data_IF_677314232714
#
_entry.id   IF_677314232714
#
_cell.length_a   1.000
_cell.length_b   1.000
_cell.length_c   1.000
_cell.angle_alpha   90.00
_cell.angle_beta   90.00
_cell.angle_gamma   90.00
#
_symmetry.space_group_name_H-M   'P 1'
#
loop_
_entity.id
_entity.type
_entity.pdbx_description
1 polymer ?
#
# COMPACT_ATOMS: atom_id res chain seq x y z
N UNK A 1 -1.91 -9.52 70.49
CA UNK A 1 -0.89 -10.09 69.59
C UNK A 1 -0.23 -8.44 68.95
N UNK A 2 -1.08 -8.42 67.82
CA UNK A 2 -0.93 -7.01 67.02
C UNK A 2 -0.61 -5.76 67.91
N UNK A 3 -1.11 -5.54 69.04
CA UNK A 3 -1.21 -4.08 69.57
C UNK A 3 0.17 -4.63 70.83
N UNK A 4 0.67 -5.86 70.93
CA UNK A 4 1.82 -6.08 71.68
C UNK A 4 3.08 -5.93 70.51
N UNK A 5 3.09 -6.08 69.25
CA UNK A 5 4.10 -5.68 68.44
C UNK A 5 4.47 -7.63 67.98
N UNK A 6 4.30 -8.26 68.42
CA UNK A 6 3.93 -9.62 67.71
C UNK A 6 3.20 -9.87 66.46
N UNK A 7 3.40 -9.07 65.32
CA UNK A 7 3.10 -9.26 64.45
C UNK A 7 3.06 -10.56 63.27
N UNK A 8 4.14 -10.80 63.37
CA UNK A 8 4.38 -12.09 62.72
C UNK A 8 3.65 -13.77 62.97
N UNK A 9 3.97 -13.55 64.93
CA UNK A 9 3.28 -14.70 65.09
C UNK A 9 1.63 -14.56 64.83
N UNK A 10 1.11 -13.29 65.22
CA UNK A 10 -0.68 -12.98 64.64
C UNK A 10 -0.65 -12.91 63.28
N UNK A 11 0.05 -13.48 62.16
CA UNK A 11 -0.42 -13.29 60.69
C UNK A 11 0.17 -14.73 60.43
N UNK A 12 1.07 -15.81 61.50
CA UNK A 12 0.64 -17.39 61.56
C UNK A 12 -0.37 -17.87 61.51
N UNK A 13 -0.92 -17.41 63.45
CA UNK A 13 -1.86 -17.67 63.92
C UNK A 13 -3.58 -17.24 63.11
N UNK A 14 -3.45 -16.31 62.26
CA UNK A 14 -4.50 -15.80 61.15
C UNK A 14 -3.99 -16.86 59.97
N UNK A 15 -3.34 -17.40 59.37
CA UNK A 15 -2.89 -17.83 58.20
C UNK A 15 -3.50 -19.41 58.77
N UNK A 16 -2.85 -20.27 59.58
CA UNK A 16 -3.16 -21.38 59.82
C UNK A 16 -4.12 -21.40 60.54
N UNK A 17 -4.31 -21.27 62.03
CA UNK A 17 -5.12 -22.04 63.08
C UNK A 17 -7.20 -21.11 62.28
N UNK A 18 -6.54 -19.77 62.63
CA UNK A 18 -7.95 -18.80 62.51
C UNK A 18 -8.49 -19.47 60.97
N UNK A 19 -7.91 -19.02 59.79
CA UNK A 19 -8.75 -19.77 58.48
C UNK A 19 -9.03 -21.31 58.80
N UNK A 20 -8.16 -22.09 59.34
CA UNK A 20 -8.88 -23.80 59.15
C UNK A 20 -10.41 -23.33 59.99
N UNK A 21 -9.90 -23.11 61.22
CA UNK A 21 -11.16 -22.57 62.23
C UNK A 21 -12.62 -21.95 61.44
N UNK A 22 -12.33 -20.95 60.55
CA UNK A 22 -13.54 -19.86 59.80
C UNK A 22 -14.52 -21.44 58.63
N UNK A 23 -15.32 -21.45 59.21
CA UNK A 23 -16.82 -22.18 59.06
C UNK A 23 -17.60 -21.33 57.92
N UNK A 24 -17.67 -20.07 57.99
CA UNK A 24 -18.37 -19.71 57.11
C UNK A 24 -17.76 -18.35 56.17
N UNK A 25 -18.37 -17.83 55.30
CA UNK A 25 -17.87 -16.32 54.94
C UNK A 25 -17.53 -15.31 55.79
N UNK A 26 -18.38 -15.09 56.67
CA UNK A 26 -18.20 -13.93 57.73
C UNK A 26 -17.17 -14.13 58.50
N UNK A 27 -17.01 -15.38 59.00
CA UNK A 27 -15.52 -15.83 59.38
C UNK A 27 -14.43 -15.71 58.58
N UNK A 28 -14.58 -16.10 57.54
CA UNK A 28 -13.32 -15.69 56.74
C UNK A 28 -12.90 -14.41 56.33
N UNK A 29 -13.90 -13.93 56.16
CA UNK A 29 -13.98 -11.78 56.02
C UNK A 29 -13.34 -11.67 57.42
N UNK A 30 -13.78 -11.79 58.37
CA UNK A 30 -12.84 -10.81 60.12
C UNK A 30 -11.80 -11.93 59.82
N UNK A 31 -10.62 -13.06 59.68
CA UNK A 31 -10.01 -13.19 59.23
C UNK A 31 -9.15 -12.69 58.43
N UNK A 32 -9.50 -12.14 57.41
CA UNK A 32 -9.05 -11.37 56.65
C UNK A 32 -8.74 -10.19 56.39
N UNK A 33 -9.31 -9.95 57.25
CA UNK A 33 -9.62 -8.33 58.11
C UNK A 33 -8.69 -8.14 58.86
N UNK A 34 -8.69 -8.90 59.64
CA UNK A 34 -7.40 -8.87 60.71
C UNK A 34 -6.21 -9.11 60.43
N UNK A 35 -6.06 -9.98 59.25
CA UNK A 35 -4.37 -10.10 58.99
C UNK A 35 -4.45 -9.17 57.75
N UNK A 36 -5.37 -7.93 57.17
CA UNK A 36 -4.74 -7.06 56.87
C UNK A 36 -4.27 -5.63 57.97
N UNK A 37 -4.99 -5.98 58.91
CA UNK A 37 -4.62 -5.36 60.03
C UNK A 37 -3.31 -5.13 60.65
N UNK A 38 -2.95 -6.47 60.96
CA UNK A 38 -1.76 -7.09 60.75
C UNK A 38 -0.74 -6.65 59.75
N UNK A 39 -0.97 -6.48 58.38
CA UNK A 39 0.03 -6.14 57.72
C UNK A 39 0.09 -4.90 57.54
N UNK A 40 -0.65 -3.85 58.05
CA UNK A 40 -0.87 -2.28 58.16
C UNK A 40 0.29 -2.15 59.39
N UNK A 41 -0.19 -2.70 60.59
CA UNK A 41 1.01 -2.40 61.80
C UNK A 41 2.37 -3.12 61.15
N UNK A 42 3.02 -4.05 60.60
CA UNK A 42 3.69 -4.53 60.18
C UNK A 42 4.74 -3.59 59.43
N UNK A 43 3.96 -2.68 58.28
CA UNK A 43 4.57 -1.87 57.56
C UNK A 43 4.87 -0.52 58.41
N UNK A 44 4.46 -0.17 59.48
CA UNK A 44 4.20 0.91 60.42
C UNK A 44 5.51 0.67 61.20
N UNK A 45 5.57 -0.51 61.75
CA UNK A 45 7.44 -0.83 62.38
C UNK A 45 8.43 -1.59 61.12
N UNK A 46 7.65 -2.17 60.36
CA UNK A 46 9.29 -2.48 59.17
C UNK A 46 9.08 -1.33 57.89
N UNK A 47 9.39 0.32 58.48
CA UNK A 47 9.50 1.02 56.95
C UNK A 47 10.09 1.13 55.75
N UNK A 48 11.33 0.23 55.94
CA UNK A 48 11.82 -0.17 54.57
C UNK A 48 11.23 -1.11 53.51
N UNK A 49 9.86 -1.30 54.37
CA UNK A 49 9.15 -2.83 53.12
C UNK A 49 7.61 -2.11 53.44
N UNK A 50 7.42 -1.17 54.27
CA UNK A 50 5.91 -0.41 54.09
C UNK A 50 5.58 -0.17 52.81
N UNK A 51 6.01 -0.29 52.05
CA UNK A 51 5.10 -0.59 50.46
C UNK A 51 4.40 -1.73 50.35
N UNK A 52 5.14 -2.62 50.43
CA UNK A 52 4.78 -3.92 50.16
C UNK A 52 3.92 -4.75 51.22
N UNK A 53 4.18 -4.62 52.50
CA UNK A 53 3.54 -4.71 53.46
C UNK A 53 1.43 -3.96 53.51
N UNK A 54 1.54 -2.59 53.19
CA UNK A 54 0.23 -1.89 52.78
C UNK A 54 -0.01 -2.16 51.75
N UNK A 55 0.17 -2.58 50.51
CA UNK A 55 -0.14 -3.06 49.43
C UNK A 55 -0.98 -4.70 49.61
N UNK A 56 0.06 -5.16 50.05
CA UNK A 56 -0.56 -6.43 50.40
C UNK A 56 -1.49 -6.73 51.73
N UNK A 57 -1.85 -5.89 52.58
CA UNK A 57 -3.01 -5.54 53.33
C UNK A 57 -4.34 -5.30 52.59
N UNK A 58 -4.03 -3.71 51.15
CA UNK A 58 -4.84 -3.75 50.03
C UNK A 58 -5.46 -4.46 49.84
N UNK A 59 -5.02 -5.62 49.21
CA UNK A 59 -5.42 -6.99 48.78
C UNK A 59 -5.94 -8.24 49.78
N UNK A 60 -5.85 -7.73 50.41
CA UNK A 60 -6.43 -8.61 51.99
C UNK A 60 -7.78 -8.21 51.95
N UNK A 61 -8.04 -6.94 51.88
CA UNK A 61 -9.70 -6.03 52.05
C UNK A 61 -10.11 -5.99 50.72
N UNK A 62 -9.71 -6.28 49.48
CA UNK A 62 -10.51 -6.51 48.12
C UNK A 62 -10.31 -8.04 48.26
N UNK A 63 -9.79 -9.19 49.04
CA UNK A 63 -10.47 -10.30 48.83
C UNK A 63 -11.49 -10.20 49.70
N UNK A 64 -11.48 -9.82 51.16
CA UNK A 64 -12.49 -9.73 51.65
C UNK A 64 -14.21 -8.98 51.35
N UNK A 65 -14.16 -8.01 50.59
CA UNK A 65 -14.80 -7.70 49.61
C UNK A 65 -15.32 -8.52 48.73
N UNK A 66 -14.65 -9.09 48.26
CA UNK A 66 -14.91 -10.56 46.98
C UNK A 66 -16.15 -11.09 47.81
N UNK A 67 -15.96 -11.53 48.97
CA UNK A 67 -16.36 -12.83 49.90
C UNK A 67 -17.74 -11.92 50.71
N UNK A 68 -17.87 -10.73 50.84
CA UNK A 68 -18.68 -10.12 51.09
C UNK A 68 -19.13 -8.66 50.81
N UNK A 69 -19.07 -8.31 49.67
CA UNK A 69 -19.22 -6.67 48.44
C UNK A 69 -19.67 -6.08 49.43
N UNK A 70 -20.48 -6.38 50.13
CA UNK A 70 -21.32 -5.11 50.81
C UNK A 70 -21.18 -5.02 52.17
N UNK A 71 -20.25 -5.23 52.53
CA UNK A 71 -19.48 -5.22 53.89
C UNK A 71 -18.72 -3.48 53.84
N UNK A 72 -20.14 -2.66 54.68
CA UNK A 72 -19.24 -1.26 54.71
C UNK A 72 -18.27 -0.94 55.87
N UNK A 73 -17.48 -1.88 56.69
CA UNK A 73 -16.84 -1.58 57.59
C UNK A 73 -15.68 -2.20 56.68
N UNK A 74 -15.54 -3.00 56.61
CA UNK A 74 -14.02 -3.44 55.51
C UNK A 74 -13.70 -2.48 54.21
N UNK A 75 -15.18 -1.90 53.65
CA UNK A 75 -14.57 -0.63 52.43
C UNK A 75 -14.17 0.51 53.19
N UNK A 76 -14.58 1.04 54.43
CA UNK A 76 -14.21 1.79 54.56
C UNK A 76 -13.00 1.48 55.44
N UNK A 77 -12.73 0.63 56.00
CA UNK A 77 -10.75 0.38 56.19
C UNK A 77 -10.02 0.31 54.68
N UNK A 78 -10.44 -0.10 53.70
CA UNK A 78 -9.70 -0.35 52.39
C UNK A 78 -9.47 1.03 51.70
N UNK A 79 -10.36 1.84 52.00
CA UNK A 79 -10.66 3.76 52.01
C UNK A 79 -9.56 4.63 52.48
N UNK A 80 -9.71 3.83 53.83
CA UNK A 80 -8.87 4.62 55.05
C UNK A 80 -7.27 4.17 55.04
N UNK A 81 -7.16 2.88 54.38
CA UNK A 81 -6.03 2.57 53.64
C UNK A 81 -5.01 3.12 52.65
N UNK A 82 -6.37 3.39 51.55
CA UNK A 82 -5.44 3.96 50.42
C UNK A 82 -5.54 5.31 50.75
N UNK A 83 -6.06 6.05 51.51
CA UNK A 83 -5.55 7.32 51.58
C UNK A 83 -4.55 7.78 52.64
N UNK A 84 -4.31 6.57 53.54
CA UNK A 84 -2.83 6.67 54.12
C UNK A 84 -1.59 6.13 53.30
N UNK A 85 -1.74 5.38 51.85
CA UNK A 85 -1.07 5.20 51.24
C UNK A 85 -0.90 6.01 50.04
N UNK A 86 -1.38 7.11 49.65
CA UNK A 86 -1.53 8.03 48.67
C UNK A 86 -1.10 9.34 49.65
N UNK A 87 -0.70 9.60 51.34
CA UNK A 87 0.20 10.26 51.57
C UNK A 87 1.14 10.18 51.70
N UNK A 88 1.57 8.81 51.87
CA UNK A 88 2.81 8.60 52.10
C UNK A 88 3.59 7.97 50.59
N UNK A 89 3.09 8.74 49.18
CA UNK A 89 3.14 8.46 48.01
C UNK A 89 3.10 7.09 47.28
N UNK A 90 2.81 6.09 48.39
CA UNK A 90 2.82 4.58 47.81
C UNK A 90 1.24 4.23 46.95
N UNK A 91 2.11 4.06 45.84
CA UNK A 91 0.89 4.03 44.64
C UNK A 91 0.33 2.19 44.96
N UNK A 92 -0.90 1.71 44.68
CA UNK A 92 -1.60 0.67 45.11
C UNK A 92 -0.88 -0.37 43.97
N UNK A 93 -0.02 -0.40 43.55
CA UNK A 93 0.79 -1.48 42.77
C UNK A 93 -0.39 -2.11 41.45
N UNK A 94 -1.00 -1.57 41.08
CA UNK A 94 -1.67 -2.00 39.66
C UNK A 94 -0.67 -1.23 38.89
N UNK A 95 0.42 -1.99 38.50
CA UNK A 95 0.93 -1.81 37.28
C UNK A 95 -0.18 -1.78 35.70
N UNK A 96 0.11 -0.58 34.72
CA UNK A 96 -0.45 -0.69 34.06
C UNK A 96 -1.19 -1.94 33.25
N UNK A 97 -2.75 -2.34 33.99
CA UNK A 97 -3.53 -3.65 33.51
C UNK A 97 -4.50 -3.10 32.29
N UNK A 98 -4.56 -3.77 30.87
CA UNK A 98 -5.15 -3.77 30.19
C UNK A 98 -5.91 -4.60 30.17
N UNK A 99 -6.42 -5.08 30.96
CA UNK A 99 -7.40 -5.79 30.92
C UNK A 99 -7.69 -5.66 32.25
N UNK A 100 -9.11 -5.79 33.09
CA UNK A 100 -9.77 -6.07 34.73
C UNK A 100 -10.96 -6.99 34.20
N UNK A 101 -11.20 -8.63 34.78
CA UNK A 101 -11.99 -9.16 34.85
C UNK A 101 -12.55 -9.36 33.44
N UNK A 102 -11.53 -9.35 32.27
CA UNK A 102 -11.90 -9.45 30.99
C UNK A 102 -12.46 -8.12 29.96
N UNK A 103 -12.67 -7.44 30.74
CA UNK A 103 -12.87 -5.77 30.25
C UNK A 103 -11.59 -4.99 29.55
N UNK A 104 -11.78 -4.37 29.29
CA UNK A 104 -10.45 -3.50 29.06
C UNK A 104 -10.55 -2.27 29.89
N UNK A 105 -9.40 -2.03 30.39
CA UNK A 105 -9.37 -0.27 30.81
C UNK A 105 -9.02 0.14 30.21
N UNK A 106 -9.45 2.33 31.14
CA UNK A 106 -9.08 2.87 30.28
C UNK A 106 -7.81 3.08 29.94
N UNK A 107 -6.70 2.49 30.12
CA UNK A 107 -5.42 2.73 29.93
C UNK A 107 -5.32 1.61 28.95
N UNK A 108 -6.05 -0.05 29.30
CA UNK A 108 -6.15 -0.66 28.06
C UNK A 108 -6.54 -0.15 26.68
N UNK A 109 -7.73 0.08 26.68
CA UNK A 109 -8.17 0.95 25.50
C UNK A 109 -7.43 2.17 24.79
N UNK A 110 -6.55 2.98 25.43
CA UNK A 110 -5.24 3.81 24.76
C UNK A 110 -4.38 3.20 24.37
N UNK A 111 -3.66 1.90 25.06
CA UNK A 111 -3.13 1.04 24.61
C UNK A 111 -3.38 0.33 23.67
N UNK A 112 -4.38 -0.23 23.14
CA UNK A 112 -4.99 -0.24 21.58
C UNK A 112 -5.06 0.68 21.05
N UNK A 113 -5.93 1.71 21.63
CA UNK A 113 -5.72 2.64 20.64
C UNK A 113 -4.43 3.32 19.65
N UNK A 114 -3.55 3.29 21.00
CA UNK A 114 -2.06 4.01 20.43
C UNK A 114 -1.27 2.55 19.47
N UNK A 115 -1.47 1.57 19.62
CA UNK A 115 -1.08 0.40 19.14
C UNK A 115 -1.65 0.73 17.99
N UNK A 116 -3.05 0.47 17.31
CA UNK A 116 -3.48 0.57 16.02
C UNK A 116 -3.23 1.54 15.60
N UNK A 117 -2.35 3.51 15.90
CA UNK A 117 -2.12 4.33 15.33
C UNK A 117 -0.92 3.72 14.95
N UNK A 118 0.20 3.26 15.67
CA UNK A 118 1.32 2.86 15.35
C UNK A 118 1.68 1.64 14.17
N UNK A 119 0.08 0.98 13.88
CA UNK A 119 0.30 0.05 12.83
C UNK A 119 -0.29 0.46 11.63
N UNK A 120 -1.03 1.85 12.05
CA UNK A 120 -1.65 2.40 10.39
C UNK A 120 -0.38 3.21 10.20
N UNK A 121 0.93 4.07 11.32
CA UNK A 121 1.68 4.51 10.50
C UNK A 121 2.45 3.68 9.87
N UNK A 122 2.67 1.99 10.51
CA UNK A 122 3.68 1.70 10.18
C UNK A 122 3.30 0.93 8.85
N UNK A 123 2.07 0.74 8.88
CA UNK A 123 1.55 0.41 7.72
C UNK A 123 1.59 1.26 6.11
N UNK A 124 1.48 2.64 6.88
CA UNK A 124 1.66 3.99 5.70
C UNK A 124 2.78 3.85 5.03
N UNK A 125 4.01 3.86 6.05
CA UNK A 125 5.18 4.01 5.93
C UNK A 125 5.63 2.27 5.25
N UNK A 126 4.90 1.72 5.73
CA UNK A 126 5.38 0.11 4.21
C UNK A 126 4.66 0.05 3.36
N UNK A 127 3.69 1.04 2.88
CA UNK A 127 3.31 0.86 1.57
C UNK A 127 4.21 2.18 0.62
N UNK A 128 4.50 3.06 1.25
CA UNK A 128 5.77 4.12 0.69
C UNK A 128 6.93 3.66 0.39
N UNK A 129 7.47 2.46 1.79
CA UNK A 129 8.74 1.66 0.96
C UNK A 129 8.35 0.63 -0.10
N UNK A 130 7.21 0.44 -0.14
CA UNK A 130 6.87 -0.45 -1.28
C UNK A 130 6.86 0.19 -2.79
N UNK A 131 6.45 1.47 -2.42
CA UNK A 131 6.82 1.78 -3.90
C UNK A 131 7.90 2.16 -3.74
N UNK A 132 8.75 1.82 -4.54
CA UNK A 132 10.23 1.26 -5.07
C UNK A 132 10.01 2.88 -5.90
N UNK A 133 11.04 3.41 -5.94
CA UNK A 133 11.35 5.31 -6.73
C UNK A 133 10.97 4.34 -7.49
N UNK A 134 10.01 4.85 -8.09
CA UNK A 134 9.60 4.45 -9.89
C UNK A 134 11.39 5.31 -10.67
N UNK A 135 10.93 4.11 -11.17
CA UNK A 135 12.21 3.50 -12.34
C UNK A 135 12.08 4.99 -13.06
N UNK A 136 13.24 5.89 -13.55
CA UNK A 136 12.77 6.80 -14.53
C UNK A 136 11.68 6.40 -15.46
N UNK A 137 10.25 7.05 -15.88
CA UNK A 137 9.24 6.29 -16.35
C UNK A 137 9.70 6.73 -18.16
N UNK A 138 10.63 7.52 -18.04
CA UNK A 138 11.34 8.26 -19.33
C UNK A 138 11.80 7.22 -20.18
N UNK A 139 11.69 7.51 -21.33
CA UNK A 139 11.98 6.58 -22.55
C UNK A 139 12.38 7.58 -23.72
N UNK A 140 13.76 7.44 -24.42
CA UNK A 140 13.99 8.11 -25.52
C UNK A 140 13.88 7.31 -26.78
N UNK A 141 13.29 8.00 -27.67
CA UNK A 141 12.97 7.30 -29.53
C UNK A 141 14.21 7.80 -30.14
N UNK A 142 15.39 7.35 -30.56
CA UNK A 142 16.20 7.97 -31.48
C UNK A 142 15.78 7.54 -33.13
N UNK A 143 15.38 8.89 -33.55
CA UNK A 143 14.44 8.60 -34.91
C UNK A 143 15.68 9.51 -36.06
N UNK A 144 15.43 8.57 -37.11
CA UNK A 144 15.79 9.06 -38.21
C UNK A 144 14.98 9.55 -39.63
N UNK A 145 14.72 10.55 -40.29
CA UNK A 145 14.01 10.99 -41.45
C UNK A 145 14.37 11.24 -42.44
N UNK A 146 14.10 11.50 -43.38
CA UNK A 146 14.12 13.24 -44.33
C UNK A 146 13.36 14.59 -44.37
N UNK A 147 14.13 15.39 -43.66
CA UNK A 147 13.42 16.52 -43.69
C UNK A 147 12.38 17.13 -44.47
N UNK A 148 11.28 17.64 -44.35
CA UNK A 148 10.08 17.93 -45.06
C UNK A 148 10.56 19.14 -46.49
N UNK A 149 11.24 19.67 -45.48
CA UNK A 149 11.74 21.63 -46.21
C UNK A 149 12.93 21.24 -47.38
N UNK A 150 13.58 19.65 -46.73
CA UNK A 150 15.00 19.65 -47.91
C UNK A 150 15.40 18.01 -47.88
N UNK A 151 14.67 17.45 -48.50
CA UNK A 151 14.72 16.15 -49.20
C UNK A 151 15.84 15.55 -49.55
N UNK A 152 16.83 15.97 -49.21
CA UNK A 152 18.69 15.43 -49.76
C UNK A 152 19.19 15.63 -47.88
N UNK A 153 18.59 16.48 -46.99
CA UNK A 153 18.75 16.26 -45.83
C UNK A 153 18.00 14.92 -44.82
N UNK A 154 19.19 13.93 -44.50
CA UNK A 154 18.43 13.30 -43.25
C UNK A 154 18.65 13.78 -42.24
N UNK A 155 18.11 13.46 -41.44
CA UNK A 155 17.87 14.12 -39.68
C UNK A 155 18.26 13.30 -38.43
N UNK A 156 18.73 13.20 -37.72
CA UNK A 156 18.65 12.28 -36.71
C UNK A 156 18.21 13.32 -35.27
N UNK A 157 17.62 12.53 -34.44
CA UNK A 157 16.81 13.66 -33.46
C UNK A 157 16.43 12.36 -32.57
N UNK A 158 16.16 13.00 -31.48
CA UNK A 158 15.27 12.05 -29.58
C UNK A 158 14.31 12.88 -29.77
N UNK A 159 13.03 11.89 -29.17
CA UNK A 159 11.83 12.13 -28.77
C UNK A 159 12.04 11.60 -27.47
N UNK A 160 11.85 12.44 -26.31
CA UNK A 160 11.27 12.27 -25.08
C UNK A 160 10.80 11.77 -24.27
N UNK A 161 10.06 10.95 -24.04
CA UNK A 161 8.49 10.19 -23.40
C UNK A 161 8.12 10.61 -22.32
N UNK A 162 7.66 10.95 -21.20
CA UNK A 162 7.29 10.73 -19.52
C UNK A 162 6.15 9.46 -19.92
N UNK A 163 6.12 8.57 -19.64
CA UNK A 163 4.94 7.74 -19.32
C UNK A 163 4.19 7.48 -17.75
N UNK A 164 2.70 7.51 -18.13
CA UNK A 164 1.50 7.26 -17.12
C UNK A 164 1.29 6.20 -16.45
N UNK A 165 2.49 5.98 -15.72
CA UNK A 165 2.16 4.25 -14.89
C UNK A 165 1.03 4.18 -13.63
N UNK A 166 0.68 5.43 -13.37
CA UNK A 166 -0.59 5.09 -12.67
C UNK A 166 -1.69 5.35 -13.58
N UNK A 167 -1.69 5.50 -14.89
CA UNK A 167 -2.76 6.27 -15.14
C UNK A 167 -3.12 4.54 -16.12
N UNK A 168 -2.50 3.86 -16.84
CA UNK A 168 -1.96 3.20 -17.92
C UNK A 168 -0.97 2.09 -17.10
N UNK A 169 -1.18 1.44 -16.24
CA UNK A 169 -0.08 0.70 -15.90
C UNK A 169 0.34 -0.80 -16.96
N UNK A 170 -0.72 -1.23 -17.37
CA UNK A 170 -0.42 -1.96 -18.42
C UNK A 170 -0.25 -1.73 -19.71
N UNK A 171 -0.32 -0.64 -20.17
CA UNK A 171 0.29 -0.09 -21.57
C UNK A 171 1.69 0.14 -21.49
N UNK A 172 2.02 1.00 -20.21
CA UNK A 172 3.34 1.16 -19.86
C UNK A 172 4.09 -0.14 -19.46
N UNK A 173 3.56 -1.12 -18.98
CA UNK A 173 4.30 -2.02 -18.33
C UNK A 173 4.74 -2.79 -19.77
N UNK A 174 3.87 -3.07 -20.92
CA UNK A 174 4.16 -3.68 -22.12
C UNK A 174 4.95 -2.92 -22.97
N UNK A 175 5.01 -1.68 -22.58
CA UNK A 175 5.77 -0.38 -23.87
C UNK A 175 7.11 -0.40 -22.99
N UNK A 176 7.36 -0.12 -21.94
CA UNK A 176 9.13 -0.57 -21.04
C UNK A 176 9.70 -2.22 -21.39
N UNK A 177 8.67 -3.26 -21.40
CA UNK A 177 9.13 -4.70 -21.80
C UNK A 177 9.80 -4.57 -23.20
N UNK A 178 9.21 -4.42 -23.78
CA UNK A 178 9.48 -3.91 -25.82
C UNK A 178 10.53 -3.13 -25.70
N UNK A 179 10.49 -2.05 -25.15
CA UNK A 179 11.61 -1.10 -25.06
C UNK A 179 12.75 -1.52 -24.69
N UNK A 180 13.16 -2.26 -23.67
CA UNK A 180 14.13 -2.57 -22.73
C UNK A 180 14.56 -4.38 -23.30
N UNK A 181 13.66 -4.93 -23.67
CA UNK A 181 14.36 -6.04 -24.95
C UNK A 181 14.49 -5.51 -26.26
N UNK A 182 14.71 -4.13 -26.80
CA UNK A 182 14.93 -3.98 -28.53
C UNK A 182 14.39 -3.89 -29.40
N UNK A 183 12.88 -4.54 -28.73
CA UNK A 183 11.79 -4.92 -30.07
C UNK A 183 11.49 -4.21 -30.76
N UNK A 184 11.69 -2.77 -30.55
CA UNK A 184 11.46 -1.34 -31.25
C UNK A 184 12.39 -1.35 -31.76
N UNK A 185 13.92 -1.39 -31.86
CA UNK A 185 15.04 -1.01 -32.45
C UNK A 185 14.84 -1.46 -33.95
N UNK A 186 15.34 -0.14 -34.60
CA UNK A 186 15.24 -0.57 -36.63
C UNK A 186 13.88 -0.31 -36.78
N UNK A 187 12.91 -0.40 -36.23
CA UNK A 187 11.05 -0.21 -36.82
C UNK A 187 11.03 0.92 -37.55
N UNK A 188 10.14 1.48 -38.02
CA UNK A 188 9.57 2.50 -38.88
C UNK A 188 8.27 3.32 -37.98
N UNK A 189 8.50 4.42 -38.11
CA UNK A 189 6.94 4.90 -38.27
C UNK A 189 6.26 4.28 -39.91
N UNK A 190 5.45 3.90 -39.94
CA UNK A 190 4.37 3.11 -40.93
C UNK A 190 3.47 3.73 -41.83
N UNK A 191 3.11 4.80 -40.80
CA UNK A 191 1.96 5.35 -41.21
C UNK A 191 2.02 6.99 -40.57
N UNK A 192 1.83 8.04 -41.70
CA UNK A 192 1.98 9.54 -41.26
C UNK A 192 0.57 10.07 -42.04
N UNK A 193 -0.18 10.84 -40.73
CA UNK A 193 -1.07 11.89 -41.36
C UNK A 193 -0.78 13.49 -40.87
N UNK A 194 -0.86 13.81 -41.75
CA UNK A 194 -0.36 15.49 -41.06
C UNK A 194 -1.51 16.02 -40.36
N UNK A 195 -1.14 16.78 -39.45
CA UNK A 195 -2.88 17.22 -38.38
C UNK A 195 -3.60 16.08 -37.73
N UNK A 196 -2.62 15.07 -37.52
CA UNK A 196 -3.59 14.01 -37.06
C UNK A 196 -2.34 13.30 -36.54
N UNK A 197 -1.55 12.23 -36.27
CA UNK A 197 -0.66 11.66 -35.49
C UNK A 197 0.33 10.96 -37.01
N UNK A 198 1.36 10.82 -35.98
CA UNK A 198 2.68 9.82 -36.27
C UNK A 198 2.40 8.15 -35.58
N UNK A 199 1.91 7.14 -36.89
CA UNK A 199 2.17 6.14 -36.31
C UNK A 199 3.44 4.96 -36.32
N UNK A 200 4.04 4.48 -35.48
CA UNK A 200 4.79 3.42 -35.21
C UNK A 200 4.84 2.39 -34.69
N UNK A 201 5.79 1.44 -34.27
CA UNK A 201 5.64 0.24 -33.44
C UNK A 201 5.28 -1.00 -33.85
N UNK A 202 5.38 -1.36 -35.04
CA UNK A 202 4.70 -2.50 -35.65
C UNK A 202 6.32 -3.33 -35.60
N UNK A 203 6.12 -4.44 -34.49
CA UNK A 203 7.97 -5.19 -34.54
C UNK A 203 8.01 -6.00 -35.21
N UNK A 204 7.16 -7.08 -35.94
CA UNK A 204 7.38 -8.02 -36.75
C UNK A 204 6.95 -7.79 -38.22
N UNK A 205 6.10 -6.83 -38.76
CA UNK A 205 6.13 -6.66 -39.89
C UNK A 205 6.01 -5.17 -40.60
N UNK A 206 6.46 -4.42 -39.93
CA UNK A 206 6.68 -2.76 -40.38
C UNK A 206 5.74 -2.36 -41.21
N UNK A 207 4.60 -2.58 -41.28
CA UNK A 207 3.62 -2.30 -42.48
C UNK A 207 2.27 -2.18 -41.61
N UNK A 208 1.93 -2.08 -40.51
CA UNK A 208 0.79 -2.32 -39.58
C UNK A 208 -0.29 -3.07 -39.57
N UNK A 209 0.20 -4.31 -40.35
CA UNK A 209 -0.62 -5.28 -39.94
C UNK A 209 -0.35 -6.18 -38.69
N UNK A 210 0.97 -6.34 -38.39
CA UNK A 210 1.61 -6.87 -37.06
C UNK A 210 1.62 -5.99 -35.66
N UNK A 211 2.72 -6.58 -35.27
CA UNK A 211 2.69 -6.15 -33.27
C UNK A 211 1.56 -6.69 -32.45
N UNK A 212 2.42 -7.06 -31.46
CA UNK A 212 2.00 -8.05 -30.65
C UNK A 212 2.30 -7.77 -29.20
N UNK A 213 1.68 -8.17 -27.87
CA UNK A 213 2.26 -7.54 -26.49
C UNK A 213 3.73 -8.77 -26.19
N UNK A 214 4.38 -7.95 -25.65
CA UNK A 214 5.14 -8.47 -25.04
C UNK A 214 5.35 -9.28 -24.09
N UNK A 215 3.98 -9.07 -23.24
CA UNK A 215 4.11 -9.66 -22.08
C UNK A 215 2.32 -10.09 -21.67
N UNK A 216 1.87 -11.33 -21.30
CA UNK A 216 0.96 -12.10 -21.44
C UNK A 216 -0.08 -11.61 -20.80
N UNK A 217 -1.06 -10.83 -20.96
CA UNK A 217 -2.28 -10.13 -20.50
C UNK A 217 -3.40 -10.99 -20.09
N UNK A 218 -3.65 -12.05 -20.70
CA UNK A 218 -4.69 -13.03 -20.50
C UNK A 218 -5.90 -12.74 -21.86
N UNK A 219 -5.36 -12.59 -22.79
CA UNK A 219 -6.04 -11.91 -24.05
C UNK A 219 -5.45 -12.15 -25.41
N UNK A 220 -6.32 -13.42 -25.83
CA UNK A 220 -5.98 -13.25 -27.62
C UNK A 220 -6.62 -12.84 -28.67
N UNK A 221 -5.94 -11.84 -29.46
CA UNK A 221 -6.46 -11.14 -30.07
C UNK A 221 -7.67 -10.41 -29.75
N UNK A 222 -8.05 -9.69 -28.35
CA UNK A 222 -9.03 -9.35 -27.61
C UNK A 222 -9.72 -10.28 -27.00
N UNK A 223 -9.88 -11.15 -27.56
CA UNK A 223 -10.47 -12.60 -26.45
C UNK A 223 -9.74 -12.81 -25.50
N UNK A 224 -10.68 -14.00 -24.07
CA UNK A 224 -10.07 -14.28 -23.39
C UNK A 224 -10.52 -15.59 -23.04
N UNK A 225 -11.51 -16.03 -23.92
CA UNK A 225 -11.49 -17.44 -24.52
C UNK A 225 -11.94 -17.86 -25.98
N UNK A 226 -11.96 -18.93 -26.23
CA UNK A 226 -12.18 -19.61 -27.98
C UNK A 226 -13.74 -19.67 -28.31
N UNK A 227 -14.27 -19.87 -29.39
CA UNK A 227 -15.65 -19.61 -29.68
C UNK A 227 -16.07 -21.03 -29.32
N UNK A 228 -15.42 -22.09 -28.75
CA UNK A 228 -15.54 -23.36 -28.28
C UNK A 228 -15.74 -23.28 -26.70
N UNK A 229 -15.54 -21.99 -26.00
CA UNK A 229 -15.49 -21.49 -24.74
C UNK A 229 -14.23 -22.19 -23.79
N UNK A 230 -12.93 -22.60 -24.49
CA UNK A 230 -11.87 -22.78 -24.13
C UNK A 230 -10.88 -21.59 -23.40
N UNK A 231 -10.77 -21.39 -22.65
CA UNK A 231 -10.07 -20.07 -22.03
C UNK A 231 -8.54 -20.53 -22.83
N UNK A 232 -8.20 -18.91 -23.24
CA UNK A 232 -7.03 -18.48 -23.45
C UNK A 232 -5.71 -18.63 -22.62
N UNK A 233 -4.51 -19.00 -22.58
CA UNK A 233 -3.22 -19.13 -21.75
C UNK A 233 -2.24 -18.59 -23.06
N UNK A 234 -1.27 -18.29 -22.16
CA UNK A 234 0.11 -18.17 -22.77
C UNK A 234 1.01 -19.43 -23.67
N UNK A 235 0.08 -20.58 -23.48
CA UNK A 235 0.63 -21.97 -24.18
C UNK A 235 -0.41 -22.09 -25.46
N UNK A 236 -1.61 -21.68 -25.01
CA UNK A 236 -3.09 -22.19 -26.32
C UNK A 236 -2.91 -20.92 -27.30
N UNK A 237 -2.11 -19.90 -26.85
CA UNK A 237 -2.25 -18.52 -27.82
C UNK A 237 -1.15 -18.19 -28.50
N UNK A 238 -1.28 -18.18 -29.91
CA UNK A 238 0.16 -17.82 -30.58
C UNK A 238 0.48 -16.64 -30.02
N UNK A 239 2.32 -16.41 -29.94
CA UNK A 239 2.50 -14.93 -29.21
C UNK A 239 2.14 -13.60 -29.77
N UNK A 240 1.80 -13.81 -31.72
CA UNK A 240 1.52 -12.68 -32.33
C UNK A 240 0.21 -12.23 -32.22
N UNK A 241 -0.30 -12.66 -31.19
CA UNK A 241 -2.33 -12.89 -30.91
C UNK A 241 -2.28 -12.42 -29.83
N UNK A 242 -1.23 -12.10 -28.84
CA UNK A 242 -1.31 -11.69 -27.57
C UNK A 242 -1.45 -10.61 -27.71
N UNK A 243 -2.52 -9.52 -26.66
CA UNK A 243 -3.13 -8.24 -26.70
C UNK A 243 -2.98 -7.58 -25.72
N UNK A 244 -3.08 -6.51 -25.18
CA UNK A 244 -3.09 -5.64 -23.68
C UNK A 244 -4.36 -5.27 -24.16
N UNK A 245 -5.37 -5.57 -22.54
CA UNK A 245 -6.75 -4.79 -22.48
C UNK A 245 -6.46 -3.30 -22.47
N UNK A 246 -8.01 -2.89 -22.27
CA UNK A 246 -7.85 -1.44 -22.86
C UNK A 246 -7.82 -0.75 -21.70
N UNK A 247 -6.95 0.59 -21.65
CA UNK A 247 -7.10 1.28 -20.28
C UNK A 247 -7.55 2.71 -20.53
N UNK A 248 -8.43 3.14 -22.13
CA UNK A 248 -8.71 4.31 -22.31
C UNK A 248 -9.44 5.25 -21.19
N UNK A 249 -10.21 4.27 -20.22
CA UNK A 249 -11.28 4.93 -19.53
C UNK A 249 -10.37 5.72 -18.16
N UNK A 250 -9.07 6.43 -18.40
CA UNK A 250 -8.31 6.75 -17.48
C UNK A 250 -8.34 8.10 -17.43
N UNK A 251 -9.36 8.85 -18.09
CA UNK A 251 -9.65 10.41 -17.81
C UNK A 251 -8.22 11.26 -18.80
N UNK A 252 -7.06 10.66 -19.43
CA UNK A 252 -6.71 11.26 -19.84
C UNK A 252 -7.38 11.33 -21.60
N UNK A 253 -7.12 12.39 -22.11
CA UNK A 253 -7.77 13.03 -23.57
C UNK A 253 -6.45 12.69 -24.34
N UNK A 254 -6.36 13.13 -25.86
CA UNK A 254 -5.60 13.01 -27.16
C UNK A 254 -5.33 14.73 -27.69
N UNK A 255 -4.76 15.05 -26.19
CA UNK A 255 -4.26 16.68 -26.54
C UNK A 255 -2.82 16.61 -27.45
N UNK A 256 -2.31 17.85 -28.33
CA UNK A 256 -0.82 17.77 -28.43
C UNK A 256 0.07 16.79 -27.77
N UNK A 257 1.15 16.02 -28.02
CA UNK A 257 2.15 15.74 -27.83
C UNK A 257 2.37 14.48 -27.13
N UNK A 258 0.77 14.02 -26.77
CA UNK A 258 0.90 12.64 -26.34
C UNK A 258 0.80 11.32 -27.44
N UNK A 259 1.43 10.22 -25.90
CA UNK A 259 1.39 8.86 -27.42
C UNK A 259 0.28 7.72 -26.43
N UNK A 260 -0.45 7.31 -27.66
CA UNK A 260 -1.59 6.10 -27.25
C UNK A 260 -0.85 5.41 -28.06
N UNK A 261 -2.10 3.96 -27.60
CA UNK A 261 -2.01 2.51 -28.37
C UNK A 261 -2.84 2.55 -29.33
N UNK A 262 -1.77 2.01 -30.55
CA UNK A 262 -2.56 1.58 -31.51
C UNK A 262 -3.54 0.34 -31.95
N UNK A 263 -4.74 0.05 -32.05
CA UNK A 263 -5.59 -1.03 -31.73
C UNK A 263 -6.60 -1.29 -32.56
N UNK A 264 -6.84 -2.62 -33.21
CA UNK A 264 -8.13 -2.56 -33.76
C UNK A 264 -9.38 -1.34 -33.73
N UNK A 265 -10.82 -1.64 -33.91
CA UNK A 265 -11.74 -1.20 -33.67
C UNK A 265 -12.48 -2.37 -32.76
N UNK A 266 -12.14 -3.10 -32.24
CA UNK A 266 -12.08 -4.14 -31.18
C UNK A 266 -11.90 -3.87 -30.24
N UNK A 267 -12.14 -4.32 -29.00
CA UNK A 267 -11.78 -3.77 -27.72
C UNK A 267 -10.39 -4.85 -27.18
N UNK A 268 -9.50 -4.25 -26.41
CA UNK A 268 -8.16 -5.39 -25.88
C UNK A 268 -7.66 -5.85 -27.03
N UNK A 269 -7.83 -4.98 -28.30
CA UNK A 269 -6.59 -5.76 -29.07
C UNK A 269 -5.26 -4.74 -29.80
N UNK A 270 -4.36 -3.86 -28.75
CA UNK A 270 -3.61 -3.44 -28.99
C UNK A 270 -2.94 -4.46 -28.28
N UNK A 271 -1.36 -3.85 -29.13
CA UNK A 271 -0.08 -5.16 -29.10
C UNK A 271 1.37 -4.17 -28.83
N UNK A 272 1.70 -4.13 -29.71
CA UNK A 272 3.28 -2.98 -29.70
C UNK A 272 2.73 -1.56 -30.39
N UNK A 273 2.00 -1.54 -31.34
CA UNK A 273 1.83 -0.15 -32.08
C UNK A 273 1.52 0.95 -31.29
N UNK A 274 1.93 2.29 -31.45
CA UNK A 274 1.75 3.44 -31.11
C UNK A 274 1.53 4.40 -32.23
N UNK A 275 0.50 5.83 -31.52
CA UNK A 275 0.84 6.93 -32.11
C UNK A 275 1.21 8.30 -31.20
N UNK A 276 2.34 8.86 -31.76
CA UNK A 276 2.31 10.32 -31.40
C UNK A 276 1.35 11.91 -31.88
N UNK A 277 1.02 12.03 -31.08
CA UNK A 277 0.09 13.71 -31.56
C UNK A 277 0.89 14.25 -32.00
N UNK A 278 1.08 15.12 -33.06
CA UNK A 278 1.84 16.35 -33.33
C UNK A 278 1.20 17.82 -33.12
N UNK A 279 2.25 18.74 -32.76
CA UNK A 279 0.87 19.95 -32.09
C UNK A 279 -0.03 20.59 -32.38
N UNK A 280 0.02 20.19 -33.85
CA UNK A 280 -1.30 20.90 -34.63
C UNK A 280 -2.73 19.70 -34.43
N UNK A 281 -2.66 18.79 -33.76
CA UNK A 281 -3.69 18.27 -33.57
C UNK A 281 -4.32 17.89 -32.30
N UNK A 282 -5.61 17.37 -32.75
CA UNK A 282 -6.62 17.75 -31.22
C UNK A 282 -7.64 16.15 -31.93
N UNK A 283 -7.32 15.21 -31.80
CA UNK A 283 -8.25 13.45 -32.70
C UNK A 283 -8.88 13.28 -31.10
N UNK A 284 -10.22 14.31 -30.46
CA UNK A 284 -10.42 14.00 -29.77
C UNK A 284 -11.94 12.49 -29.68
N UNK A 285 -11.62 12.63 -30.88
CA UNK A 285 -12.80 11.29 -31.65
C UNK A 285 -12.29 10.12 -30.85
N UNK A 286 -10.93 10.00 -30.11
CA UNK A 286 -10.25 8.62 -30.12
C UNK A 286 -10.47 8.61 -28.30
N UNK A 287 -10.83 9.94 -27.91
CA UNK A 287 -10.51 10.14 -26.27
C UNK A 287 -11.56 8.77 -25.64
N UNK A 288 -11.54 8.42 -24.69
CA UNK A 288 -11.92 6.93 -24.28
C UNK A 288 -12.17 5.52 -24.87
N UNK A 289 -11.44 5.90 -26.76
CA UNK A 289 -11.64 4.56 -27.12
C UNK A 289 -9.47 3.95 -27.24
N UNK A 290 -8.95 4.59 -27.55
CA UNK A 290 -7.34 4.62 -27.26
C UNK A 290 -6.92 4.88 -26.13
N UNK A 291 -5.92 3.66 -25.99
CA UNK A 291 -5.38 4.19 -24.27
C UNK A 291 -4.29 5.25 -24.57
N UNK A 292 -4.40 6.66 -23.91
CA UNK A 292 -3.00 7.46 -23.69
C UNK A 292 -2.37 6.94 -22.51
N UNK A 293 -1.30 6.75 -22.36
CA UNK A 293 -0.30 6.46 -21.72
C UNK A 293 0.87 7.01 -21.31
N UNK A 294 1.10 8.46 -22.14
CA UNK A 294 2.43 9.20 -21.66
C UNK A 294 2.53 10.33 -22.60
N UNK A 295 3.65 11.53 -22.61
CA UNK A 295 3.51 12.42 -23.70
C UNK A 295 5.09 12.85 -23.60
N UNK A 296 5.30 13.55 -24.95
CA UNK A 296 6.58 13.75 -25.16
C UNK A 296 6.71 15.31 -24.19
N UNK A 297 8.27 14.91 -23.99
CA UNK A 297 8.56 16.50 -22.68
C UNK A 297 8.98 16.85 -23.34
N UNK A 298 10.35 16.13 -24.54
CA UNK A 298 11.27 17.07 -25.28
C UNK A 298 11.27 16.12 -26.86
N UNK A 299 11.60 16.95 -27.73
CA UNK A 299 11.66 16.15 -29.54
C UNK A 299 10.78 16.55 -30.18
N UNK A 300 9.51 17.98 -29.54
CA UNK A 300 8.18 17.57 -30.34
C UNK A 300 8.65 18.42 -31.66
N UNK A 301 9.28 18.93 -31.79
CA UNK A 301 10.20 19.79 -33.16
C UNK A 301 10.33 18.54 -34.23
N UNK A 302 10.88 17.22 -33.77
CA UNK A 302 10.87 16.24 -34.66
C UNK A 302 9.73 15.14 -34.77
N UNK A 303 8.83 15.34 -33.74
CA UNK A 303 7.11 15.11 -34.55
C UNK A 303 6.79 15.48 -35.31
N UNK A 304 6.49 17.02 -35.43
CA UNK A 304 6.03 18.01 -35.73
C UNK A 304 6.89 17.72 -37.42
N UNK A 305 8.10 17.93 -37.67
CA UNK A 305 8.71 17.78 -38.92
C UNK A 305 8.56 16.12 -39.60
N UNK A 306 8.32 15.23 -38.59
CA UNK A 306 7.91 13.98 -39.12
C UNK A 306 6.45 13.67 -39.89
N UNK A 307 5.86 14.17 -38.94
CA UNK A 307 3.60 15.02 -39.66
C UNK A 307 3.85 14.93 -40.69
N UNK A 308 4.98 16.46 -41.48
CA UNK A 308 4.71 16.86 -42.65
C UNK A 308 5.85 16.64 -43.58
N UNK A 309 6.29 14.85 -43.44
CA UNK A 309 7.09 14.04 -44.37
C UNK A 309 5.87 13.74 -45.39
N UNK A 310 6.46 13.59 -46.57
CA UNK A 310 5.66 13.47 -47.67
C UNK A 310 5.19 11.53 -47.83
N UNK A 311 3.78 11.43 -47.90
CA UNK A 311 2.94 10.05 -47.75
C UNK A 311 3.03 9.87 -49.73
N UNK A 312 2.41 8.63 -49.45
CA UNK A 312 1.79 7.74 -50.95
C UNK A 312 0.96 7.07 -50.43
N UNK A 313 0.64 6.18 -51.01
CA UNK A 313 -0.90 4.77 -50.48
C UNK A 313 -0.79 4.76 -49.53
N UNK A 314 -2.04 4.87 -48.58
CA UNK A 314 -1.80 4.73 -47.10
C UNK A 314 -1.46 5.22 -46.24
N UNK A 315 -1.08 6.44 -46.33
CA UNK A 315 -0.73 7.20 -45.47
C UNK A 315 0.88 7.11 -45.36
N UNK A 316 1.74 5.86 -45.96
CA UNK A 316 2.94 5.28 -45.90
C UNK A 316 3.62 6.61 -46.01
N UNK A 317 5.03 6.95 -45.19
CA UNK A 317 5.66 7.81 -45.63
C UNK A 317 6.60 7.01 -47.25
N UNK A 318 6.71 7.74 -47.99
CA UNK A 318 7.52 7.96 -49.25
C UNK A 318 8.99 7.34 -48.99
N UNK A 319 9.88 8.11 -48.28
CA UNK A 319 11.12 7.53 -47.65
C UNK A 319 10.91 7.28 -46.31
N UNK A 320 11.38 6.13 -45.41
CA UNK A 320 11.26 5.22 -44.48
C UNK A 320 11.71 6.47 -43.35
N UNK A 321 10.73 6.54 -42.05
CA UNK A 321 11.18 7.11 -41.00
C UNK A 321 11.45 6.01 -39.87
N UNK A 322 12.38 6.01 -39.67
CA UNK A 322 13.02 4.96 -38.75
C UNK A 322 12.68 5.42 -37.52
N UNK A 323 12.55 4.32 -36.48
CA UNK A 323 13.29 4.25 -35.25
C UNK A 323 14.29 3.37 -34.93
N UNK A 324 15.27 4.29 -34.68
CA UNK A 324 16.78 3.78 -34.57
C UNK A 324 16.92 2.70 -33.43
N UNK A 325 16.61 3.64 -32.19
CA UNK A 325 16.64 2.69 -31.17
C UNK A 325 15.49 3.02 -30.28
N UNK A 326 15.07 2.29 -28.95
CA UNK A 326 14.26 3.25 -28.01
C UNK A 326 14.88 2.80 -26.59
N UNK A 327 15.12 3.36 -25.62
CA UNK A 327 15.72 3.20 -24.41
C UNK A 327 15.35 3.59 -23.33
N UNK A 328 15.38 3.30 -21.91
CA UNK A 328 14.82 4.12 -20.72
C UNK A 328 16.28 5.07 -20.22
N UNK A 329 16.16 5.90 -20.37
CA UNK A 329 16.80 7.41 -19.78
C UNK A 329 17.20 6.53 -18.02
#
# INVERSE_FOLDING_TARGET
MIDSGDVDNALELLRTEAWAAAENNSQKVQVISLAAEAKIAKGDIDMGNRKMHWQDAHNSYQRALKLEPSNKDIRRAQNKLASMMDEQSISLGKGLQLFDDGNPTPAGLAAVFVGIMVFLVAFKFAGESLEQPLESTEVTLEVSYIHPDDPNSRVEGEIVIELYSSEAPKHVENFLYLVDNGMYDSTIFHRIIDGFMIQGGDIDDMNGAGGYAGIWYGYCNGQISGSDGEIYTSENCPRNDWTVPDEADNGLLHEPSVIAMAKTSAPNTAGSQFYIVPSDSTPSHLDGVHTVFGMVTSGMNHVDAISEVSTGSNDKPVEDVRLIQAYRN
#
